data_IF_919460280368
#
_entry.id   IF_919460280368
#
_cell.length_a   1.000
_cell.length_b   1.000
_cell.length_c   1.000
_cell.angle_alpha   90.00
_cell.angle_beta   90.00
_cell.angle_gamma   90.00
#
_symmetry.space_group_name_H-M   'P 1'
#
loop_
_entity.id
_entity.type
_entity.pdbx_description
1 polymer ?
#
# COMPACT_ATOMS: atom_id res chain seq x y z
N UNK A 1 -6.85 -8.56 27.85
CA UNK A 1 -7.34 -9.19 26.37
C UNK A 1 -5.82 -9.29 24.90
N UNK A 2 -5.75 -10.65 24.50
CA UNK A 2 -4.61 -11.30 23.96
C UNK A 2 -4.68 -12.64 22.77
N UNK A 3 -3.95 -13.18 22.43
CA UNK A 3 -4.41 -14.14 21.44
C UNK A 3 -3.11 -14.78 21.42
N UNK A 4 -3.00 -16.02 22.72
CA UNK A 4 -1.25 -17.01 21.71
C UNK A 4 -1.85 -18.15 20.68
N UNK A 5 -1.07 -17.88 19.98
CA UNK A 5 -1.07 -18.55 18.71
C UNK A 5 0.18 -19.29 18.84
N UNK A 6 -0.63 -21.00 18.93
CA UNK A 6 0.82 -21.81 18.90
C UNK A 6 1.55 -21.57 17.25
N UNK A 7 3.03 -21.96 17.85
CA UNK A 7 4.25 -22.26 16.55
C UNK A 7 2.92 -23.35 15.95
N UNK A 8 2.84 -24.51 15.40
CA UNK A 8 1.95 -25.27 15.08
C UNK A 8 1.12 -24.78 14.03
N UNK A 9 0.45 -23.40 14.41
CA UNK A 9 -0.62 -22.92 13.75
C UNK A 9 -0.05 -22.12 12.84
N UNK A 10 1.07 -21.25 13.66
CA UNK A 10 1.81 -19.93 12.76
C UNK A 10 2.69 -20.84 11.52
N UNK A 11 2.98 -21.62 11.66
CA UNK A 11 3.86 -22.67 10.42
C UNK A 11 3.05 -22.91 9.38
N UNK A 12 1.36 -22.11 9.50
CA UNK A 12 0.29 -22.89 8.34
C UNK A 12 0.30 -21.58 7.47
N UNK A 13 0.74 -20.35 7.95
CA UNK A 13 0.57 -18.99 7.49
C UNK A 13 2.11 -18.84 6.83
N UNK A 14 1.90 -18.10 5.42
CA UNK A 14 2.86 -17.38 5.46
C UNK A 14 3.73 -15.93 5.49
N UNK A 15 3.47 -15.63 6.69
CA UNK A 15 3.36 -14.26 7.11
C UNK A 15 3.86 -13.00 6.33
N UNK A 16 4.39 -11.82 6.07
CA UNK A 16 4.36 -10.89 5.14
C UNK A 16 5.55 -11.15 4.29
N UNK A 17 4.77 -10.90 2.96
CA UNK A 17 5.49 -11.28 1.19
C UNK A 17 6.31 -10.60 1.10
N UNK A 18 7.24 -9.50 2.28
CA UNK A 18 8.37 -9.16 2.33
C UNK A 18 9.03 -8.93 3.50
N UNK A 19 8.25 -8.56 4.32
CA UNK A 19 9.40 -8.12 5.89
C UNK A 19 9.85 -7.12 5.33
N UNK A 20 10.76 -6.59 6.53
CA UNK A 20 11.44 -5.25 7.42
C UNK A 20 12.74 -5.39 6.63
N UNK A 21 13.46 -6.56 6.54
CA UNK A 21 14.45 -7.02 6.11
C UNK A 21 15.00 -6.22 4.85
N UNK A 22 14.08 -7.29 3.37
CA UNK A 22 13.75 -7.22 2.43
C UNK A 22 13.20 -6.17 1.95
N UNK A 23 12.28 -5.45 2.42
CA UNK A 23 11.98 -4.10 2.27
C UNK A 23 13.03 -2.98 1.77
N UNK A 24 13.90 -2.75 3.19
CA UNK A 24 15.31 -2.82 3.16
C UNK A 24 16.11 -2.50 2.26
N UNK A 25 16.13 -3.44 1.60
CA UNK A 25 17.30 -4.35 0.69
C UNK A 25 16.94 -3.75 -0.62
N UNK A 26 15.76 -3.82 -0.68
CA UNK A 26 14.73 -3.43 -2.35
C UNK A 26 15.05 -2.18 -2.69
N UNK A 27 14.86 -1.02 -1.24
CA UNK A 27 14.62 0.25 -1.30
C UNK A 27 16.59 0.23 -0.88
N UNK A 28 17.47 0.11 -0.79
CA UNK A 28 18.47 0.35 -0.37
C UNK A 28 18.64 1.61 0.83
N UNK A 29 17.42 1.68 2.05
CA UNK A 29 17.84 2.06 2.71
C UNK A 29 17.95 1.64 4.58
N UNK A 30 18.66 2.04 5.12
CA UNK A 30 19.12 2.11 6.44
C UNK A 30 19.16 2.28 7.28
N UNK A 31 19.26 2.22 8.58
CA UNK A 31 19.93 3.12 9.67
C UNK A 31 18.64 4.03 10.16
N UNK A 32 17.66 4.26 9.14
CA UNK A 32 16.56 5.44 9.38
C UNK A 32 15.42 4.85 9.37
N UNK A 33 14.36 5.49 10.04
CA UNK A 33 12.66 5.17 9.66
C UNK A 33 12.74 5.74 7.83
N UNK A 34 11.57 5.14 7.22
CA UNK A 34 10.91 5.66 6.20
C UNK A 34 10.13 6.54 6.55
N UNK A 35 10.49 7.34 5.06
CA UNK A 35 9.20 8.84 5.02
C UNK A 35 8.17 8.66 4.49
N UNK A 36 6.92 8.71 4.58
CA UNK A 36 5.87 8.58 3.87
C UNK A 36 4.73 9.90 3.93
N UNK A 37 3.94 9.80 2.63
CA UNK A 37 2.94 10.64 2.76
C UNK A 37 1.67 10.83 1.93
N UNK A 38 0.44 10.68 2.74
CA UNK A 38 -0.68 10.74 2.12
C UNK A 38 -1.04 11.95 0.88
N UNK A 39 -1.22 11.80 -0.51
CA UNK A 39 -1.61 12.73 -1.36
C UNK A 39 -2.99 13.34 -0.88
N UNK A 40 -2.74 14.94 -0.74
CA UNK A 40 -4.01 15.51 -0.50
C UNK A 40 -4.68 16.60 -1.59
N UNK A 41 -5.62 16.86 -1.86
CA UNK A 41 -7.02 16.60 -0.68
C UNK A 41 -7.40 15.23 -0.92
N UNK A 42 -7.87 14.71 0.03
CA UNK A 42 -8.60 13.06 0.37
C UNK A 42 -9.12 12.83 -1.23
N UNK A 43 -10.02 13.54 -1.80
CA UNK A 43 -10.45 12.85 -3.07
C UNK A 43 -10.68 14.51 -3.85
N UNK A 44 -10.76 14.19 -4.66
CA UNK A 44 -10.95 15.53 -5.97
C UNK A 44 -9.94 15.59 -6.92
N UNK A 45 -8.67 15.43 -6.66
CA UNK A 45 -7.65 15.49 -7.71
C UNK A 45 -7.59 14.84 -8.80
N UNK A 46 -7.32 14.64 -10.05
CA UNK A 46 -7.68 14.47 -11.81
C UNK A 46 -6.35 13.41 -11.82
N UNK A 47 -5.78 12.23 -12.13
CA UNK A 47 -4.59 11.41 -12.45
C UNK A 47 -3.74 12.21 -12.57
N UNK A 48 -3.89 13.22 -13.34
CA UNK A 48 -2.18 14.18 -13.60
C UNK A 48 -1.54 15.14 -12.58
N UNK A 49 -2.54 15.39 -12.01
CA UNK A 49 -2.28 16.49 -10.54
C UNK A 49 -1.66 15.48 -9.54
N UNK A 50 -2.89 14.14 -9.60
CA UNK A 50 -2.14 13.09 -8.31
C UNK A 50 -0.92 13.08 -8.90
N UNK A 51 0.01 12.97 -10.06
CA UNK A 51 1.16 12.57 -9.94
C UNK A 51 2.44 13.43 -10.32
N UNK A 52 1.37 14.86 -10.12
CA UNK A 52 2.66 16.22 -9.54
C UNK A 52 2.70 15.90 -8.70
N UNK A 53 1.71 16.15 -7.64
CA UNK A 53 2.15 15.74 -6.02
C UNK A 53 3.05 15.23 -5.75
N UNK A 54 2.85 13.82 -6.27
CA UNK A 54 4.14 12.58 -5.91
C UNK A 54 5.06 12.95 -6.72
N UNK A 55 5.39 13.42 -7.71
CA UNK A 55 6.44 13.46 -8.06
C UNK A 55 7.24 15.35 -6.62
N UNK A 56 6.64 16.18 -6.76
CA UNK A 56 7.43 16.87 -6.37
C UNK A 56 7.52 16.58 -4.41
N UNK A 57 6.40 15.69 -3.58
CA UNK A 57 6.96 15.12 -2.52
C UNK A 57 8.19 14.66 -2.90
N UNK A 58 8.26 13.16 -3.87
CA UNK A 58 9.18 12.56 -3.71
C UNK A 58 10.35 13.19 -3.86
N UNK A 59 10.72 13.74 -4.86
CA UNK A 59 12.08 14.84 -5.31
C UNK A 59 12.15 15.45 -3.95
N UNK A 60 11.20 16.50 -3.15
CA UNK A 60 11.51 16.88 -1.98
C UNK A 60 12.31 15.89 -0.89
N UNK A 61 12.07 14.62 -0.68
CA UNK A 61 12.75 13.63 -0.05
C UNK A 61 12.19 12.65 0.34
N UNK A 62 10.95 12.43 0.02
CA UNK A 62 10.27 11.16 0.64
C UNK A 62 10.46 10.39 -0.14
N UNK A 63 10.27 9.08 0.90
CA UNK A 63 10.63 7.32 0.08
C UNK A 63 9.34 7.32 -0.40
N UNK A 64 8.48 7.78 0.08
CA UNK A 64 6.95 7.48 -0.53
C UNK A 64 5.96 8.22 -0.16
N UNK A 65 5.21 8.46 -1.47
CA UNK A 65 3.64 9.02 -1.02
C UNK A 65 2.92 7.58 -1.19
N UNK A 66 1.43 7.76 -0.89
CA UNK A 66 0.49 6.89 -1.07
C UNK A 66 -0.83 7.78 -1.57
N UNK A 67 -1.92 6.89 -2.30
CA UNK A 67 -3.26 6.98 -2.38
C UNK A 67 -3.67 6.99 -0.86
N UNK A 68 -4.99 8.16 -0.59
CA UNK A 68 -5.39 8.03 0.34
C UNK A 68 -6.53 6.92 0.46
N UNK A 69 -6.70 6.74 1.37
CA UNK A 69 -7.45 5.10 1.63
C UNK A 69 -8.82 4.71 0.72
N UNK A 70 -9.63 5.98 0.56
CA UNK A 70 -10.95 6.24 -0.09
C UNK A 70 -10.71 6.53 -1.95
N UNK A 71 -9.12 6.70 -1.67
CA UNK A 71 -8.87 6.75 -3.54
C UNK A 71 -9.07 5.53 -4.07
N UNK A 72 -9.36 5.22 -4.76
CA UNK A 72 -10.06 3.53 -5.50
C UNK A 72 -10.05 3.94 -7.42
N UNK A 73 -11.00 4.13 -7.75
CA UNK A 73 -11.50 4.22 -9.49
C UNK A 73 -13.05 5.32 -9.10
N UNK A 74 -12.83 6.34 -9.14
CA UNK A 74 -13.88 7.70 -8.98
C UNK A 74 -14.43 8.47 -10.14
N UNK A 75 -15.39 8.87 -10.69
CA UNK A 75 -15.32 9.75 -11.87
C UNK A 75 -14.65 11.27 -12.28
N UNK A 76 -13.98 11.40 -11.02
CA UNK A 76 -13.02 12.68 -10.99
C UNK A 76 -11.61 11.80 -11.56
N UNK A 77 -11.22 10.75 -10.90
CA UNK A 77 -10.30 10.01 -11.51
C UNK A 77 -9.94 8.62 -11.34
N UNK A 78 -10.27 8.03 -12.68
CA UNK A 78 -9.96 6.27 -13.42
C UNK A 78 -8.51 6.23 -12.30
N UNK A 79 -9.04 4.73 -11.85
CA UNK A 79 -7.28 4.69 -11.69
C UNK A 79 -6.01 4.54 -12.34
N UNK A 80 -6.45 3.96 -13.70
CA UNK A 80 -5.35 3.87 -14.86
C UNK A 80 -4.65 5.00 -14.85
N UNK A 81 -5.35 6.26 -15.01
CA UNK A 81 -4.76 7.15 -15.28
C UNK A 81 -3.73 7.55 -14.55
N UNK A 82 -4.43 7.49 -13.03
CA UNK A 82 -3.49 7.47 -11.79
C UNK A 82 -2.50 7.36 -11.53
N UNK A 83 -2.65 5.91 -11.95
CA UNK A 83 -1.20 4.79 -11.92
C UNK A 83 -0.53 5.38 -12.82
N UNK A 84 -0.79 5.31 -14.15
CA UNK A 84 0.23 5.84 -14.96
C UNK A 84 0.77 7.26 -14.92
N UNK A 85 0.41 8.48 -14.24
CA UNK A 85 0.97 9.90 -14.06
C UNK A 85 1.57 9.33 -12.72
N UNK A 86 1.42 8.22 -11.93
CA UNK A 86 2.59 7.99 -10.56
C UNK A 86 3.64 8.11 -10.63
N UNK A 87 3.52 7.00 -11.74
CA UNK A 87 4.88 5.89 -11.80
C UNK A 87 5.46 6.76 -13.05
N UNK A 88 5.44 8.34 -13.72
CA UNK A 88 5.86 8.67 -14.63
C UNK A 88 6.63 10.04 -13.32
N UNK A 89 5.62 10.50 -12.29
CA UNK A 89 6.54 11.06 -11.13
C UNK A 89 7.26 10.13 -9.96
N UNK A 90 7.13 9.15 -10.00
CA UNK A 90 8.34 8.18 -8.92
C UNK A 90 9.61 8.41 -10.07
N UNK A 91 9.36 7.63 -11.13
CA UNK A 91 10.77 7.75 -12.18
C UNK A 91 11.54 8.65 -12.35
N UNK A 92 10.50 10.15 -12.38
CA UNK A 92 11.47 11.49 -12.97
C UNK A 92 12.13 11.87 -10.81
N UNK A 93 10.96 11.42 -10.06
CA UNK A 93 12.18 11.76 -8.95
C UNK A 93 13.08 10.74 -8.77
N UNK A 94 13.00 9.37 -8.98
CA UNK A 94 14.19 8.44 -8.42
C UNK A 94 15.44 9.32 -9.76
N UNK A 95 15.26 9.66 -10.54
CA UNK A 95 16.39 9.99 -11.41
C UNK A 95 16.73 11.32 -11.79
N UNK A 96 16.07 12.38 -10.71
CA UNK A 96 16.25 13.40 -10.29
C UNK A 96 17.16 13.37 -8.94
N UNK A 97 16.99 12.11 -7.81
CA UNK A 97 18.09 12.02 -6.31
C UNK A 97 18.48 10.82 -6.67
N UNK A 98 18.87 10.09 -7.64
CA UNK A 98 19.41 8.62 -7.27
C UNK A 98 18.90 7.53 -6.58
N UNK A 99 17.56 8.08 -5.96
CA UNK A 99 17.47 6.89 -5.05
C UNK A 99 16.03 6.05 -5.28
N UNK A 100 15.86 4.80 -4.87
CA UNK A 100 14.53 4.24 -4.78
C UNK A 100 13.48 5.19 -4.64
N UNK A 101 12.59 5.19 -4.65
CA UNK A 101 11.32 6.15 -5.02
C UNK A 101 9.99 5.03 -5.25
N UNK A 102 9.16 5.18 -3.95
CA UNK A 102 7.73 4.53 -4.76
C UNK A 102 6.46 5.61 -4.49
N UNK A 103 4.93 4.74 -5.09
CA UNK A 103 4.07 5.70 -4.16
C UNK A 103 2.76 4.43 -4.32
N UNK A 104 2.07 4.59 -2.61
CA UNK A 104 1.33 3.07 -2.49
C UNK A 104 0.25 2.62 -3.11
N UNK A 105 0.09 2.39 -4.68
CA UNK A 105 -0.84 2.33 -5.72
C UNK A 105 -2.07 1.75 -4.90
N UNK A 106 -2.95 2.27 -4.68
CA UNK A 106 -4.67 1.46 -3.93
C UNK A 106 -4.75 0.57 -5.11
N UNK A 107 -5.25 -0.46 -4.76
CA UNK A 107 -5.92 -1.59 -5.48
C UNK A 107 -6.75 -2.39 -4.79
N UNK A 108 -7.35 -1.46 -3.80
CA UNK A 108 -9.09 -1.66 -3.10
C UNK A 108 -10.05 -1.45 -4.36
N UNK A 109 -10.52 -2.74 -4.36
CA UNK A 109 -11.65 -2.88 -5.17
C UNK A 109 -13.09 -3.62 -4.94
N UNK A 110 -14.25 -3.65 -5.28
CA UNK A 110 -15.60 -3.88 -4.84
C UNK A 110 -15.19 -5.63 -5.24
N UNK A 111 -15.01 -6.38 -6.17
CA UNK A 111 -14.41 -7.76 -6.47
C UNK A 111 -13.16 -7.96 -6.45
N UNK A 112 -12.42 -9.18 -6.38
CA UNK A 112 -11.00 -10.38 -5.98
C UNK A 112 -10.53 -9.28 -7.76
N UNK A 113 -11.74 -10.23 -8.85
CA UNK A 113 -10.97 -9.91 -10.28
C UNK A 113 -10.68 -8.22 -10.58
N UNK A 114 -10.96 -7.32 -9.88
CA UNK A 114 -11.16 -5.98 -10.18
C UNK A 114 -10.03 -5.59 -9.52
N UNK A 115 -9.48 -6.20 -8.04
CA UNK A 115 -8.63 -5.95 -7.45
C UNK A 115 -7.21 -6.85 -8.18
N UNK A 116 -7.36 -7.76 -8.31
CA UNK A 116 -5.79 -9.02 -9.18
C UNK A 116 -5.83 -7.83 -10.22
N UNK A 117 -6.93 -7.20 -11.24
CA UNK A 117 -6.52 -6.27 -12.55
C UNK A 117 -5.57 -5.40 -12.41
N UNK A 118 -5.85 -4.89 -10.89
CA UNK A 118 -4.86 -3.14 -10.78
C UNK A 118 -3.75 -3.92 -10.00
N UNK A 119 -3.59 -4.71 -9.36
CA UNK A 119 -2.39 -5.35 -8.68
C UNK A 119 -1.33 -5.77 -9.83
N UNK A 120 -2.14 -6.66 -11.11
CA UNK A 120 -0.98 -6.84 -12.33
C UNK A 120 -1.05 -5.81 -12.74
N UNK A 121 -2.12 -4.74 -13.45
CA UNK A 121 -1.51 -3.78 -14.09
C UNK A 121 -0.59 -2.70 -13.19
N UNK A 122 -0.44 -2.39 -11.68
CA UNK A 122 0.77 -2.37 -11.10
C UNK A 122 2.08 -2.68 -11.01
N UNK A 123 2.07 -3.82 -11.07
CA UNK A 123 2.93 -5.30 -11.98
C UNK A 123 3.42 -4.44 -13.28
N UNK A 124 2.71 -4.73 -14.19
CA UNK A 124 3.28 -4.22 -15.51
C UNK A 124 3.80 -2.66 -15.91
N UNK A 125 3.34 -2.09 -15.15
CA UNK A 125 3.89 -0.30 -15.09
C UNK A 125 5.26 -0.44 -14.02
N UNK A 126 5.89 -1.88 -13.10
CA UNK A 126 6.99 -1.24 -12.54
C UNK A 126 6.41 -0.94 -11.26
N UNK A 127 5.60 -0.51 -10.77
CA UNK A 127 5.48 -0.31 -9.26
C UNK A 127 6.30 -1.06 -8.36
N UNK A 128 7.31 -0.73 -7.23
CA UNK A 128 7.52 -1.31 -6.20
C UNK A 128 7.00 -1.98 -5.05
N UNK A 129 5.60 -1.41 -5.05
CA UNK A 129 4.47 -1.22 -3.72
C UNK A 129 2.98 -0.93 -4.37
N UNK A 130 1.95 -1.85 -3.82
CA UNK A 130 0.57 -1.44 -3.78
C UNK A 130 0.24 -1.31 -2.40
N UNK A 131 -0.69 -0.71 -2.11
CA UNK A 131 -2.02 -0.75 -0.83
C UNK A 131 -3.11 -1.23 -1.29
N UNK A 132 -3.35 -2.02 0.20
CA UNK A 132 -4.79 -2.37 0.07
C UNK A 132 -5.27 -2.02 1.22
N UNK A 133 -6.89 -1.85 1.25
CA UNK A 133 -7.55 -1.45 2.75
C UNK A 133 -7.96 -2.77 4.01
N UNK A 134 -8.09 -2.53 4.78
CA UNK A 134 -8.63 -3.66 5.83
C UNK A 134 -10.27 -4.11 5.60
N UNK A 135 -11.08 -2.79 4.93
CA UNK A 135 -12.36 -3.28 4.40
C UNK A 135 -12.63 -4.24 3.26
N UNK A 136 -11.74 -4.49 2.54
CA UNK A 136 -11.31 -5.60 1.56
C UNK A 136 -11.65 -7.32 2.25
N UNK A 137 -11.38 -7.07 3.92
CA UNK A 137 -11.61 -8.58 4.58
C UNK A 137 -10.37 -9.69 4.57
N UNK A 138 -10.58 -10.32 5.33
CA UNK A 138 -9.27 -11.17 5.55
C UNK A 138 -9.15 -12.06 4.28
N UNK A 139 -10.20 -12.74 3.70
CA UNK A 139 -10.36 -13.75 2.55
C UNK A 139 -9.05 -12.81 1.13
N UNK A 140 -9.53 -11.85 1.02
CA UNK A 140 -9.05 -10.54 -0.12
C UNK A 140 -7.66 -10.45 0.58
N UNK A 141 -7.31 -10.12 1.82
CA UNK A 141 -6.04 -9.81 1.93
C UNK A 141 -5.07 -10.85 2.20
N UNK A 142 -5.35 -12.25 2.52
CA UNK A 142 -5.01 -13.51 2.25
C UNK A 142 -4.14 -13.59 1.14
N UNK A 143 -5.41 -13.64 -0.18
CA UNK A 143 -5.06 -13.55 -1.46
C UNK A 143 -3.84 -12.72 -1.88
N UNK A 144 -4.57 -11.43 -1.90
CA UNK A 144 -3.16 -10.65 -1.84
C UNK A 144 -1.91 -10.80 -1.16
N UNK A 145 -1.81 -11.04 -0.45
CA UNK A 145 -0.64 -11.38 0.46
C UNK A 145 -0.08 -12.43 -0.40
N UNK A 146 -0.29 -13.48 -0.82
CA UNK A 146 -0.16 -14.37 -1.46
C UNK A 146 0.63 -13.98 -2.49
N UNK A 147 -0.02 -13.13 -3.66
CA UNK A 147 0.42 -12.26 -4.81
C UNK A 147 1.04 -11.85 -4.93
N UNK A 148 1.44 -10.92 -3.84
CA UNK A 148 2.27 -10.15 -3.51
C UNK A 148 3.89 -10.72 -3.19
N UNK A 149 3.88 -11.90 -2.78
CA UNK A 149 5.00 -13.08 -2.40
C UNK A 149 5.65 -13.46 -4.14
N UNK A 150 4.58 -13.97 -4.88
CA UNK A 150 4.60 -14.27 -6.36
C UNK A 150 5.22 -13.68 -7.48
N UNK A 151 4.60 -12.09 -7.34
CA UNK A 151 5.04 -11.21 -7.98
C UNK A 151 6.14 -9.85 -7.33
N UNK A 152 6.85 -10.48 -6.50
CA UNK A 152 7.73 -9.40 -5.64
C UNK A 152 7.54 -8.02 -5.64
N UNK A 153 6.08 -7.74 -4.68
CA UNK A 153 5.53 -6.34 -4.68
C UNK A 153 5.85 -6.37 -2.96
N UNK A 154 5.83 -5.32 -2.62
CA UNK A 154 5.72 -4.77 -1.52
C UNK A 154 3.98 -4.23 -1.27
N UNK A 155 3.76 -5.45 -0.28
CA UNK A 155 1.99 -4.50 0.06
C UNK A 155 1.90 -4.06 1.16
N UNK A 156 1.08 -2.79 1.10
CA UNK A 156 0.78 -2.16 2.35
C UNK A 156 -0.57 -2.37 2.78
N UNK A 157 -0.70 -2.48 4.50
CA UNK A 157 -2.52 -2.33 4.59
C UNK A 157 -2.25 -1.24 5.20
N UNK A 158 -3.36 -0.44 4.77
CA UNK A 158 -4.04 0.78 5.72
C UNK A 158 -5.63 0.02 5.97
N UNK A 159 -5.14 0.20 7.22
CA UNK A 159 -6.75 -0.27 8.39
C UNK A 159 -8.05 0.67 8.90
N UNK A 160 -8.54 1.09 7.75
CA UNK A 160 -9.79 1.61 7.25
C UNK A 160 -10.76 0.49 8.05
N UNK A 161 -11.41 1.32 9.35
CA UNK A 161 -12.80 0.70 9.89
C UNK A 161 -11.97 -0.26 11.42
N UNK A 162 -10.75 -0.25 11.19
CA UNK A 162 -10.37 -0.64 13.08
C UNK A 162 -10.92 -0.02 13.82
N UNK A 163 -11.28 0.85 14.27
CA UNK A 163 -11.39 1.92 15.59
C UNK A 163 -12.92 1.59 15.55
N UNK A 164 -13.98 1.05 14.57
CA UNK A 164 -15.44 1.18 14.97
C UNK A 164 -15.16 -0.28 15.74
N UNK A 165 -14.49 -1.03 15.93
CA UNK A 165 -14.05 -2.45 17.61
C UNK A 165 -12.85 -2.14 18.25
N UNK A 166 -12.06 -1.26 17.72
CA UNK A 166 -10.91 -1.25 18.57
C UNK A 166 -10.57 0.03 18.98
N UNK A 167 -11.44 0.50 19.28
CA UNK A 167 -11.35 2.16 19.74
C UNK A 167 -11.43 1.90 21.22
N UNK A 168 -12.90 1.18 21.84
CA UNK A 168 -13.23 1.17 23.17
C UNK A 168 -12.33 0.03 23.83
N UNK A 169 -12.16 0.80 25.16
CA UNK A 169 -11.67 -0.58 26.16
C UNK A 169 -12.46 -1.51 26.61
N UNK A 170 -13.34 -1.38 26.83
CA UNK A 170 -14.79 -2.13 27.47
C UNK A 170 -15.90 -2.54 27.14
N UNK A 171 -15.42 -2.99 25.43
CA UNK A 171 -16.00 -4.13 24.67
C UNK A 171 -15.14 -3.95 23.06
N UNK A 172 -14.62 -4.87 22.66
CA UNK A 172 -14.57 -5.40 21.31
C UNK A 172 -12.92 -5.87 21.04
N UNK A 173 -12.27 -5.24 20.14
CA UNK A 173 -11.41 -6.12 20.13
C UNK A 173 -10.24 -5.28 19.81
N UNK A 174 -8.98 -5.73 21.13
CA UNK A 174 -8.03 -5.03 21.09
C UNK A 174 -6.69 -4.97 19.77
N UNK A 175 -6.76 -3.89 19.56
CA UNK A 175 -5.65 -3.49 17.53
C UNK A 175 -4.36 -4.34 17.70
N UNK A 176 -3.86 -4.99 19.06
CA UNK A 176 -2.78 -6.22 18.96
C UNK A 176 -3.08 -7.39 18.63
N UNK A 177 -4.31 -7.79 19.01
CA UNK A 177 -4.83 -9.22 18.37
C UNK A 177 -5.28 -9.13 16.41
N UNK A 178 -5.43 -7.86 15.88
CA UNK A 178 -5.29 -7.72 14.29
C UNK A 178 -4.25 -7.45 14.21
N UNK A 179 -3.04 -7.21 14.70
CA UNK A 179 -1.45 -7.11 13.97
C UNK A 179 -1.27 -8.50 14.39
#
# INVERSE_FOLDING_TARGET
EDMRIPHSYLKTFQGPATGIIVERERLNKYGIPLLGATVKPKLGLSGKNYGRVVYEGLKGGLDFLKDDENINSQPFMRWRERFLNCMEGINRASAATGEVKGSYLNITAATMEECIKRAEYAKEVGSIIIMVDLVMGYTALQSMALWARENDMLLHLHRAGNSTYARQKNHGINFRVIC
#
